data_IF_928750728651
#
_entry.id   IF_928750728651
#
_cell.length_a   1.000
_cell.length_b   1.000
_cell.length_c   1.000
_cell.angle_alpha   90.00
_cell.angle_beta   90.00
_cell.angle_gamma   90.00
#
_symmetry.space_group_name_H-M   'P 1'
#
loop_
_entity.id
_entity.type
_entity.pdbx_description
1 polymer ?
#
# COMPACT_ATOMS: atom_id res chain seq x y z
N UNK A 1 5.64 0.24 -11.25
CA UNK A 1 5.58 1.82 -10.14
C UNK A 1 4.56 1.33 -8.57
N UNK A 2 4.06 2.47 -8.03
CA UNK A 2 3.41 2.22 -7.18
C UNK A 2 2.23 0.86 -7.31
N UNK A 3 1.17 1.33 -7.84
CA UNK A 3 0.25 0.88 -8.04
C UNK A 3 0.11 -0.58 -8.51
N UNK A 4 1.37 -1.05 -9.59
CA UNK A 4 1.61 -2.36 -9.39
C UNK A 4 1.74 -3.26 -8.66
N UNK A 5 3.19 -2.63 -7.82
CA UNK A 5 3.49 -3.30 -6.22
C UNK A 5 2.65 -3.78 -5.59
N UNK A 6 1.53 -2.29 -4.67
CA UNK A 6 0.32 -2.63 -4.14
C UNK A 6 -0.16 -3.92 -5.04
N UNK A 7 -0.57 -4.10 -5.58
CA UNK A 7 -1.44 -4.98 -6.80
C UNK A 7 -0.86 -6.64 -6.90
N UNK A 8 0.32 -6.23 -7.04
CA UNK A 8 0.52 -8.28 -6.56
C UNK A 8 1.37 -8.27 -5.74
N UNK A 9 1.32 -7.60 -4.52
CA UNK A 9 1.51 -7.37 -3.01
C UNK A 9 -0.51 -8.47 -2.85
N UNK A 10 -1.34 -7.76 -2.88
CA UNK A 10 -2.39 -7.95 -2.67
C UNK A 10 -2.71 -9.35 -3.13
N UNK A 11 -2.79 -9.62 -4.20
CA UNK A 11 -3.16 -10.67 -5.32
C UNK A 11 -2.41 -11.27 -6.42
N UNK A 12 -1.10 -10.44 -6.40
CA UNK A 12 -0.08 -11.24 -7.16
C UNK A 12 -0.36 -12.72 -7.55
N UNK A 13 -0.08 -13.26 -8.94
CA UNK A 13 -0.01 -15.01 -9.39
C UNK A 13 1.14 -15.29 -9.34
N UNK A 14 1.42 -16.64 -8.89
CA UNK A 14 2.85 -16.55 -8.86
C UNK A 14 3.94 -16.90 -9.92
N UNK A 15 5.10 -16.30 -9.24
CA UNK A 15 6.09 -16.14 -10.54
C UNK A 15 7.25 -16.75 -9.87
N UNK A 16 7.92 -17.39 -10.50
CA UNK A 16 9.04 -18.65 -10.04
C UNK A 16 10.30 -17.00 -10.25
N UNK A 17 11.59 -17.24 -9.71
CA UNK A 17 12.59 -17.01 -10.08
C UNK A 17 12.77 -15.08 -9.79
N UNK A 18 11.58 -14.81 -8.72
CA UNK A 18 11.19 -13.29 -8.92
C UNK A 18 12.95 -12.91 -8.33
N UNK A 19 13.08 -11.76 -8.84
CA UNK A 19 14.59 -11.18 -7.47
C UNK A 19 14.75 -9.84 -8.01
N UNK A 20 15.42 -8.94 -7.32
CA UNK A 20 15.68 -7.82 -7.60
C UNK A 20 17.40 -7.69 -8.26
N UNK A 21 17.19 -7.20 -9.46
CA UNK A 21 18.73 -6.97 -10.10
C UNK A 21 18.70 -8.77 -10.19
N UNK A 22 20.91 -7.97 -9.61
CA UNK A 22 21.16 -10.24 -9.96
C UNK A 22 21.15 -10.79 -8.72
N UNK A 23 19.57 -10.91 -7.91
CA UNK A 23 19.23 -12.21 -7.05
C UNK A 23 19.11 -11.47 -5.71
N UNK A 24 18.54 -10.30 -5.59
CA UNK A 24 18.39 -9.78 -4.32
C UNK A 24 17.15 -10.07 -3.65
N UNK A 25 16.41 -11.12 -2.90
CA UNK A 25 15.33 -11.95 -2.29
C UNK A 25 15.36 -12.54 -3.52
N UNK A 26 15.85 -13.37 -4.03
CA UNK A 26 15.53 -14.68 -4.91
C UNK A 26 14.62 -15.50 -4.45
N UNK A 27 13.32 -15.66 -5.00
CA UNK A 27 12.67 -16.55 -4.88
C UNK A 27 11.48 -16.65 -5.84
N UNK A 28 9.98 -17.23 -5.09
CA UNK A 28 8.96 -17.39 -5.95
C UNK A 28 7.87 -15.81 -5.05
N UNK A 29 7.81 -14.85 -5.64
CA UNK A 29 6.74 -13.82 -5.73
C UNK A 29 5.58 -14.43 -6.00
N UNK A 30 4.41 -13.78 -4.58
CA UNK A 30 3.51 -14.12 -5.03
C UNK A 30 2.45 -13.38 -4.29
N UNK A 31 1.26 -13.03 -4.00
CA UNK A 31 0.64 -11.82 -3.19
C UNK A 31 -0.47 -12.52 -2.08
N UNK A 32 -0.92 -11.71 -1.32
CA UNK A 32 -1.53 -12.57 0.03
C UNK A 32 -2.68 -13.53 -0.72
N UNK A 33 -3.78 -13.21 -1.76
CA UNK A 33 -4.41 -14.53 -2.31
C UNK A 33 -4.36 -14.62 -3.61
N UNK A 34 -3.25 -15.05 -4.71
CA UNK A 34 -3.04 -15.45 -5.98
C UNK A 34 -4.69 -15.54 -6.73
N UNK A 35 -5.30 -16.20 -6.40
CA UNK A 35 -6.74 -16.50 -6.73
C UNK A 35 -7.60 -15.58 -7.16
N UNK A 36 -7.69 -14.30 -6.10
CA UNK A 36 -8.59 -13.28 -6.38
C UNK A 36 -8.65 -12.70 -7.70
N UNK A 37 -9.27 -11.98 -8.51
CA UNK A 37 -9.45 -10.88 -9.15
C UNK A 37 -9.25 -9.46 -9.14
N UNK A 38 -8.34 -9.12 -10.19
CA UNK A 38 -7.86 -7.79 -9.37
C UNK A 38 -8.52 -6.61 -10.09
N UNK A 39 -9.43 -5.46 -9.83
CA UNK A 39 -10.24 -4.60 -10.96
C UNK A 39 -9.03 -2.96 -10.28
N UNK A 40 -8.52 -2.40 -11.00
CA UNK A 40 -7.84 -0.92 -11.09
C UNK A 40 -8.70 -0.16 -11.36
N UNK A 41 -8.42 0.62 -10.32
CA UNK A 41 -8.83 2.23 -10.61
C UNK A 41 -8.07 3.27 -10.09
N UNK A 42 -7.31 3.38 -11.47
CA UNK A 42 -6.08 5.29 -11.38
C UNK A 42 -6.75 6.39 -10.65
N UNK A 43 -6.66 6.17 -9.05
CA UNK A 43 -6.94 7.68 -9.13
C UNK A 43 -5.91 8.98 -8.54
N UNK A 44 -4.22 8.24 -8.76
CA UNK A 44 -3.55 9.25 -8.84
C UNK A 44 -2.68 9.33 -9.95
N UNK A 45 -2.09 10.36 -10.95
CA UNK A 45 -1.12 10.69 -11.69
C UNK A 45 0.18 10.85 -10.80
N UNK A 46 1.29 11.53 -12.06
CA UNK A 46 2.20 11.56 -11.62
C UNK A 46 2.73 12.93 -10.39
N UNK A 47 1.16 13.43 -10.60
CA UNK A 47 1.21 15.09 -9.75
C UNK A 47 0.59 14.97 -8.54
N UNK A 48 -0.07 14.29 -8.44
CA UNK A 48 -1.37 14.03 -7.24
C UNK A 48 -2.58 12.99 -7.35
N UNK A 49 -3.49 12.76 -6.53
CA UNK A 49 -4.26 11.61 -6.00
C UNK A 49 -5.56 12.63 -6.01
N UNK A 50 -6.27 13.25 -7.30
CA UNK A 50 -7.68 14.07 -7.16
C UNK A 50 -8.24 13.83 -6.31
N UNK A 51 -9.12 14.59 -5.05
CA UNK A 51 -10.34 13.72 -4.61
C UNK A 51 -11.45 13.47 -5.09
N UNK A 52 -11.83 14.37 -6.05
CA UNK A 52 -12.79 14.11 -6.93
C UNK A 52 -13.07 12.85 -7.79
N UNK A 53 -11.50 12.43 -8.80
CA UNK A 53 -10.99 11.30 -8.69
C UNK A 53 -11.27 10.01 -8.11
N UNK A 54 -10.66 10.02 -6.83
CA UNK A 54 -11.12 9.12 -5.90
C UNK A 54 -12.13 8.62 -5.22
N UNK A 55 -13.32 9.84 -5.15
CA UNK A 55 -14.33 9.65 -5.23
C UNK A 55 -15.43 8.72 -6.19
N UNK A 56 -15.00 9.11 -7.30
CA UNK A 56 -15.25 8.54 -8.66
C UNK A 56 -15.18 6.88 -8.54
N UNK A 57 -14.11 6.78 -7.83
CA UNK A 57 -13.27 5.39 -7.97
C UNK A 57 -14.39 4.53 -7.04
N UNK A 58 -14.66 5.11 -6.13
CA UNK A 58 -15.52 4.56 -4.97
C UNK A 58 -16.61 4.09 -5.41
N UNK A 59 -17.06 5.40 -5.85
CA UNK A 59 -18.72 5.13 -6.82
C UNK A 59 -18.52 3.85 -8.06
N UNK A 60 -17.19 4.04 -8.81
CA UNK A 60 -17.53 2.71 -9.57
C UNK A 60 -17.16 1.23 -8.74
N UNK A 61 -16.40 1.59 -7.85
CA UNK A 61 -15.97 0.05 -7.18
C UNK A 61 -16.95 -0.44 -6.67
N UNK A 62 -18.23 0.16 -5.56
CA UNK A 62 -19.01 -0.34 -5.05
C UNK A 62 -19.95 -0.68 -6.43
N UNK A 63 -20.26 0.08 -7.55
CA UNK A 63 -21.19 -0.66 -8.83
C UNK A 63 -21.02 -1.59 -9.19
N UNK A 64 -19.04 -1.95 -9.61
CA UNK A 64 -18.96 -3.15 -9.97
C UNK A 64 -18.85 -4.05 -9.05
N UNK A 65 -19.57 -4.34 -7.69
CA UNK A 65 -19.37 -4.94 -6.62
C UNK A 65 -18.24 -5.70 -6.24
N UNK A 66 -17.17 -4.79 -6.32
CA UNK A 66 -15.60 -5.30 -5.83
C UNK A 66 -15.79 -6.11 -3.83
N UNK A 67 -15.52 -6.68 -3.65
CA UNK A 67 -15.53 -7.30 -2.27
C UNK A 67 -14.40 -6.78 -1.13
N UNK A 68 -13.42 -6.22 -1.40
CA UNK A 68 -12.17 -5.50 -0.90
C UNK A 68 -11.92 -4.52 -1.67
N UNK A 69 -11.35 -3.13 -0.76
CA UNK A 69 -10.83 -2.05 -1.57
C UNK A 69 -9.30 -1.81 -1.05
N UNK A 70 -8.38 -2.07 -1.69
CA UNK A 70 -6.83 -2.05 -0.77
C UNK A 70 -6.23 -0.49 -1.42
N UNK A 71 -6.24 0.07 -0.69
CA UNK A 71 -6.22 1.99 -1.21
C UNK A 71 -4.56 2.22 -0.11
N UNK A 72 -3.69 2.11 -0.73
CA UNK A 72 -2.26 2.48 -0.09
C UNK A 72 -2.11 4.25 -0.72
N UNK A 73 -3.01 4.85 -0.01
CA UNK A 73 -2.99 6.45 0.07
C UNK A 73 -3.33 6.85 1.43
N UNK A 74 -3.03 8.20 1.47
CA UNK A 74 -3.26 9.19 2.46
C UNK A 74 -3.05 10.58 2.56
N UNK A 75 -3.72 11.30 3.51
CA UNK A 75 -2.98 12.79 3.45
C UNK A 75 -2.23 12.79 4.60
N UNK A 76 -1.45 13.80 4.23
CA UNK A 76 -0.39 14.25 5.70
C UNK A 76 -1.47 14.83 7.01
N UNK A 77 -2.09 15.89 6.80
CA UNK A 77 -2.77 16.12 7.88
C UNK A 77 -4.48 15.58 7.97
N UNK A 78 -4.28 15.09 9.33
CA UNK A 78 -6.23 14.51 9.08
C UNK A 78 -7.05 15.74 9.06
N UNK A 79 -8.30 15.20 8.79
CA UNK A 79 -9.50 16.05 8.01
C UNK A 79 -10.58 15.79 8.79
N UNK A 80 -11.23 16.41 9.38
CA UNK A 80 -12.56 16.11 9.76
C UNK A 80 -13.16 15.12 8.87
N UNK A 81 -13.69 14.06 9.36
CA UNK A 81 -14.09 13.03 8.37
C UNK A 81 -15.37 13.67 7.37
N UNK A 82 -15.94 14.79 7.51
CA UNK A 82 -17.32 15.12 6.21
C UNK A 82 -16.05 15.93 5.22
N UNK A 83 -14.92 15.77 5.22
CA UNK A 83 -14.06 16.63 4.98
C UNK A 83 -12.75 15.54 3.87
N UNK A 84 -12.94 14.98 4.67
CA UNK A 84 -12.33 13.90 3.96
C UNK A 84 -12.78 12.56 2.51
N UNK A 85 -12.25 12.87 1.59
CA UNK A 85 -13.11 12.35 0.56
C UNK A 85 -12.57 10.44 0.77
N UNK A 86 -11.24 10.21 1.42
CA UNK A 86 -11.03 9.04 1.86
C UNK A 86 -11.78 8.00 3.11
N UNK A 87 -12.08 8.93 4.23
CA UNK A 87 -13.26 8.90 5.19
C UNK A 87 -14.40 8.18 4.56
N UNK A 88 -15.13 9.39 3.33
CA UNK A 88 -17.20 9.64 2.86
C UNK A 88 -16.61 8.11 1.94
N UNK A 89 -15.83 8.20 1.07
CA UNK A 89 -16.08 7.29 0.25
C UNK A 89 -15.77 5.66 0.75
N UNK A 90 -14.86 5.70 1.91
CA UNK A 90 -14.37 4.00 2.60
C UNK A 90 -16.12 4.06 3.20
N UNK A 91 -16.76 4.67 3.57
CA UNK A 91 -17.95 5.17 4.64
C UNK A 91 -18.80 4.59 3.49
N UNK A 92 -19.19 4.68 2.77
CA UNK A 92 -20.27 4.14 1.58
C UNK A 92 -19.69 2.74 1.02
N UNK A 93 -18.44 2.79 0.97
CA UNK A 93 -17.85 1.49 0.74
C UNK A 93 -18.18 0.23 1.83
N UNK A 94 -18.45 0.86 2.63
CA UNK A 94 -18.46 -0.33 4.01
C UNK A 94 -20.17 -0.44 4.34
N UNK A 95 -20.88 0.41 4.08
CA UNK A 95 -22.53 0.23 3.68
C UNK A 95 -22.41 -0.51 3.19
N UNK A 96 -22.13 -0.28 2.29
CA UNK A 96 -22.57 -1.94 1.43
C UNK A 96 -22.13 -3.12 1.34
N UNK A 97 -21.07 -3.61 2.65
CA UNK A 97 -20.66 -4.44 2.86
C UNK A 97 -18.85 -4.81 2.12
N UNK A 98 -18.39 -3.73 1.83
CA UNK A 98 -17.19 -3.83 1.16
C UNK A 98 -16.07 -2.85 2.20
N UNK A 99 -15.13 -3.97 2.68
CA UNK A 99 -14.10 -4.08 3.72
C UNK A 99 -13.07 -2.94 2.89
N UNK A 100 -12.63 -2.32 3.68
CA UNK A 100 -12.05 -0.59 2.79
C UNK A 100 -10.20 -0.83 3.85
N UNK A 101 -9.13 -1.08 3.58
CA UNK A 101 -8.09 -1.12 3.52
C UNK A 101 -6.93 -0.13 3.29
N UNK A 102 -6.04 0.73 4.50
CA UNK A 102 -5.35 1.72 4.12
C UNK A 102 -4.61 1.80 4.85
N UNK A 103 -3.51 2.20 3.93
CA UNK A 103 -1.84 2.86 4.64
C UNK A 103 -1.86 3.63 6.01
N UNK A 104 -1.43 3.43 7.07
CA UNK A 104 -1.55 4.58 8.29
C UNK A 104 -0.31 5.54 7.91
N UNK A 105 0.25 5.74 6.89
CA UNK A 105 1.07 6.74 6.19
C UNK A 105 2.31 6.89 6.98
N UNK A 106 3.50 7.54 6.62
CA UNK A 106 5.07 7.65 6.55
C UNK A 106 5.49 8.79 7.23
N UNK A 107 4.82 9.17 7.90
CA UNK A 107 4.62 10.65 8.73
C UNK A 107 5.05 10.60 9.56
N UNK A 108 5.77 9.14 10.31
CA UNK A 108 5.95 8.93 12.26
C UNK A 108 7.37 9.56 12.18
N UNK A 109 8.19 9.48 13.20
CA UNK A 109 7.58 8.75 14.62
C UNK A 109 6.83 9.40 15.69
N UNK A 110 6.84 10.86 15.76
CA UNK A 110 5.99 11.39 16.32
C UNK A 110 4.57 10.91 16.59
N UNK A 111 3.86 10.93 18.19
CA UNK A 111 2.53 10.58 18.06
C UNK A 111 1.76 11.86 17.08
N UNK A 112 0.27 11.13 16.96
CA UNK A 112 -0.85 12.04 16.12
C UNK A 112 0.15 12.12 14.57
N UNK A 113 0.62 11.22 14.04
CA UNK A 113 1.06 11.56 12.55
C UNK A 113 0.54 10.54 11.52
N UNK A 114 -0.36 9.74 12.34
CA UNK A 114 -0.98 8.83 11.24
C UNK A 114 -1.89 8.89 10.36
N UNK A 115 -2.59 8.57 9.28
CA UNK A 115 -3.47 8.92 8.17
C UNK A 115 -4.59 7.93 8.17
N UNK A 116 -5.82 8.14 7.87
CA UNK A 116 -7.12 6.85 7.68
C UNK A 116 -7.44 6.73 8.87
N UNK A 117 -7.41 7.63 9.67
CA UNK A 117 -7.94 7.32 11.21
C UNK A 117 -9.63 7.07 10.89
N UNK A 118 -10.37 7.54 10.31
CA UNK A 118 -11.87 6.88 10.02
C UNK A 118 -11.86 5.43 11.03
N UNK A 119 -13.03 5.36 11.32
CA UNK A 119 -13.41 3.72 12.49
C UNK A 119 -13.79 2.76 11.58
N UNK A 120 -13.80 3.00 10.45
CA UNK A 120 -14.95 1.88 9.51
C UNK A 120 -13.59 1.49 8.74
N UNK A 121 -12.21 2.48 8.84
CA UNK A 121 -11.49 1.61 7.98
C UNK A 121 -10.48 0.86 8.50
N UNK A 122 -9.91 -0.20 7.97
CA UNK A 122 -8.65 -0.98 8.33
C UNK A 122 -7.34 -0.52 8.49
N UNK A 123 -6.86 0.43 9.11
CA UNK A 123 -5.51 0.97 8.74
C UNK A 123 -3.98 0.36 9.56
N UNK A 124 -3.61 0.23 8.39
CA UNK A 124 -2.36 -0.82 8.60
C UNK A 124 -1.08 -0.07 8.76
N UNK A 125 -0.36 -0.51 9.94
CA UNK A 125 1.04 0.45 10.13
C UNK A 125 1.77 -0.06 9.45
N UNK A 126 3.09 -0.03 9.46
CA UNK A 126 4.54 -0.66 8.87
C UNK A 126 5.50 -1.21 9.87
N UNK A 127 5.89 -2.43 9.79
CA UNK A 127 6.90 -2.90 10.61
C UNK A 127 7.95 -3.97 9.57
N UNK A 128 9.24 -4.50 10.29
CA UNK A 128 10.19 -4.61 9.65
C UNK A 128 9.90 -6.80 9.32
N UNK A 129 10.62 -7.44 8.98
CA UNK A 129 10.76 -8.62 8.82
C UNK A 129 11.89 -9.44 9.05
N UNK A 130 12.14 -10.73 9.00
CA UNK A 130 13.35 -11.10 9.53
C UNK A 130 14.12 -11.52 8.91
N UNK A 131 14.20 -10.98 7.42
CA UNK A 131 14.93 -10.74 6.07
C UNK A 131 15.53 -9.28 6.35
N UNK A 132 17.39 -9.56 6.34
CA UNK A 132 18.09 -7.86 5.95
C UNK A 132 18.41 -8.15 4.82
N UNK A 133 18.78 -6.80 4.40
CA UNK A 133 19.64 -6.92 2.65
C UNK A 133 21.29 -6.10 3.54
N UNK A 134 21.78 -6.78 3.17
CA UNK A 134 23.27 -6.46 3.64
C UNK A 134 24.37 -6.10 2.30
N UNK A 135 24.97 -4.98 2.65
CA UNK A 135 25.63 -4.40 2.12
C UNK A 135 27.06 -4.21 2.27
N UNK A 136 28.07 -4.39 1.85
CA UNK A 136 29.30 -5.09 2.21
C UNK A 136 30.39 -3.83 1.67
N UNK A 137 30.87 -2.93 2.55
CA UNK A 137 32.13 -2.09 2.53
C UNK A 137 33.58 -2.53 2.21
N UNK A 138 34.33 -2.79 1.42
CA UNK A 138 35.93 -2.71 1.87
C UNK A 138 35.91 -1.52 1.59
N UNK A 139 36.86 -1.14 2.80
CA UNK A 139 37.72 0.03 2.88
C UNK A 139 39.32 0.13 2.96
N UNK A 140 40.42 0.80 2.58
CA UNK A 140 41.53 0.63 2.22
C UNK A 140 42.08 0.05 3.31
N UNK A 141 43.24 -1.18 3.32
CA UNK A 141 43.93 -2.28 4.03
C UNK A 141 42.70 -3.38 4.08
N UNK A 142 41.87 -3.92 3.54
CA UNK A 142 41.07 -4.91 3.55
C UNK A 142 40.31 -5.11 4.82
N UNK A 143 39.91 -3.69 5.34
CA UNK A 143 38.98 -3.97 6.20
C UNK A 143 37.27 -3.76 5.72
N UNK A 144 36.76 -4.72 6.40
CA UNK A 144 35.48 -4.82 5.53
C UNK A 144 34.16 -4.16 6.76
N UNK A 145 33.26 -3.03 6.22
CA UNK A 145 31.95 -3.22 7.06
C UNK A 145 30.75 -3.66 6.89
N UNK A 146 30.39 -4.25 7.53
CA UNK A 146 28.93 -5.06 7.39
C UNK A 146 27.95 -3.60 7.29
N UNK A 147 27.38 -3.56 6.74
CA UNK A 147 26.13 -2.60 6.25
C UNK A 147 24.44 -3.46 6.54
N UNK A 148 23.57 -3.38 7.24
CA UNK A 148 22.68 -4.02 7.01
C UNK A 148 21.33 -2.79 6.52
N UNK A 149 20.88 -2.92 5.80
CA UNK A 149 19.99 -2.33 5.38
C UNK A 149 18.26 -2.24 5.89
#
# INVERSE_FOLDING_TARGET
>A
GHGSHVASTAAGAAVEKASFYDGLAAGTARGGSPPAKIAVYKVCDEDDCRSRILLHAFDDAIADGVQVISMSLGSRHLKEFLEDPQAIGAFHAVEHGITVVCSAGNSGPRPSTMSNDAPWIVTVAASTVDRDFRSDILLGGGKVVKVIQ
#
